data_IF_744383629938
#
_entry.id   IF_744383629938
#
_cell.length_a   1.000
_cell.length_b   1.000
_cell.length_c   1.000
_cell.angle_alpha   90.00
_cell.angle_beta   90.00
_cell.angle_gamma   90.00
#
_symmetry.space_group_name_H-M   'P 1'
#
loop_
_entity.id
_entity.type
_entity.pdbx_description
1 polymer ?
#
# COMPACT_ATOMS: atom_id res chain seq x y z
N UNK A 1 47.72 0.67 -11.90
CA UNK A 1 46.90 1.49 -12.03
C UNK A 1 45.87 1.90 -10.46
N UNK A 2 45.84 3.15 -10.44
CA UNK A 2 45.03 3.59 -9.55
C UNK A 2 43.38 3.40 -9.78
N UNK A 3 42.90 2.40 -9.24
CA UNK A 3 41.79 1.61 -9.18
C UNK A 3 40.60 2.95 -9.48
N UNK A 4 40.80 4.04 -9.25
CA UNK A 4 39.72 5.08 -9.50
C UNK A 4 40.47 6.24 -9.22
N UNK A 5 39.84 6.68 -10.28
CA UNK A 5 40.43 8.20 -10.59
C UNK A 5 39.43 9.40 -9.63
N UNK A 6 39.92 9.77 -8.34
CA UNK A 6 38.95 10.89 -7.62
C UNK A 6 38.34 11.94 -8.28
N UNK A 7 39.49 12.70 -8.56
CA UNK A 7 39.23 13.94 -9.65
C UNK A 7 38.42 13.98 -9.78
N UNK A 8 37.61 12.97 -10.39
CA UNK A 8 36.80 13.23 -11.66
C UNK A 8 35.43 13.06 -10.90
N UNK A 9 34.97 12.94 -9.41
CA UNK A 9 34.23 13.37 -8.67
C UNK A 9 33.76 14.88 -8.10
N UNK A 10 32.14 14.60 -7.90
CA UNK A 10 31.86 16.11 -7.60
C UNK A 10 32.18 16.23 -6.19
N UNK A 11 32.20 17.19 -5.61
CA UNK A 11 32.39 17.92 -3.93
C UNK A 11 30.95 17.53 -3.86
N UNK A 12 31.09 16.98 -2.69
CA UNK A 12 29.59 17.03 -1.95
C UNK A 12 28.34 17.81 -1.70
N UNK A 13 29.14 18.88 -1.47
CA UNK A 13 28.50 20.28 -1.22
C UNK A 13 27.27 20.69 0.14
N UNK A 14 27.11 19.41 1.04
CA UNK A 14 26.19 19.40 1.47
C UNK A 14 26.71 20.49 3.16
N UNK A 15 25.91 20.88 3.69
CA UNK A 15 26.16 21.47 4.95
C UNK A 15 26.85 20.70 6.00
N UNK A 16 27.18 20.82 6.77
CA UNK A 16 28.04 20.17 7.46
C UNK A 16 27.49 20.81 9.21
N UNK A 17 27.51 20.43 10.33
CA UNK A 17 26.83 20.66 11.67
C UNK A 17 27.59 22.36 11.50
N UNK A 18 28.46 22.15 11.41
CA UNK A 18 29.32 23.51 11.64
C UNK A 18 29.36 24.89 10.96
N UNK A 19 27.76 24.53 9.57
CA UNK A 19 27.36 25.22 8.59
C UNK A 19 28.79 24.85 7.44
N UNK A 20 29.84 24.75 7.01
CA UNK A 20 30.53 24.93 6.29
C UNK A 20 30.00 23.71 4.97
N UNK A 21 30.54 23.71 3.58
CA UNK A 21 30.11 22.89 2.73
C UNK A 21 30.92 21.59 2.65
N UNK A 22 30.36 20.45 2.95
CA UNK A 22 31.07 19.31 2.73
C UNK A 22 31.78 19.19 2.31
N UNK A 23 33.52 19.06 2.40
CA UNK A 23 34.77 18.84 1.29
C UNK A 23 34.66 17.26 1.63
N UNK A 24 34.31 16.64 1.74
CA UNK A 24 34.07 15.04 0.96
C UNK A 24 33.59 14.61 -0.44
N UNK A 25 34.42 14.00 -0.86
CA UNK A 25 33.83 13.55 -2.28
C UNK A 25 32.66 12.96 -2.58
N UNK A 26 31.70 13.39 -3.14
CA UNK A 26 30.11 12.67 -3.71
C UNK A 26 30.57 11.51 -4.46
N UNK A 27 29.22 10.62 -5.17
CA UNK A 27 29.07 10.01 -5.68
C UNK A 27 28.87 10.45 -7.25
N UNK A 28 28.71 9.45 -8.32
CA UNK A 28 28.21 10.09 -9.66
C UNK A 28 26.76 10.32 -9.42
N UNK A 29 26.07 9.18 -9.14
CA UNK A 29 24.94 9.16 -9.05
C UNK A 29 23.75 10.20 -8.27
N UNK A 30 24.07 11.02 -7.21
CA UNK A 30 23.24 11.92 -6.76
C UNK A 30 24.28 13.29 -6.30
N UNK A 31 25.81 13.06 -6.36
CA UNK A 31 26.92 14.05 -6.06
C UNK A 31 26.93 14.21 -4.56
N UNK A 32 26.17 13.54 -3.84
CA UNK A 32 26.09 13.31 -2.42
C UNK A 32 27.33 12.16 -1.85
N UNK A 33 27.88 12.77 -0.47
CA UNK A 33 29.28 12.01 -0.06
C UNK A 33 28.25 10.52 0.77
N UNK A 34 29.00 9.14 1.48
CA UNK A 34 28.43 8.67 2.34
C UNK A 34 27.53 8.94 3.56
N UNK A 35 27.94 10.38 3.87
CA UNK A 35 27.82 10.43 5.09
C UNK A 35 25.91 11.78 5.26
N UNK A 36 26.22 11.92 3.78
CA UNK A 36 25.27 13.10 3.15
C UNK A 36 24.46 12.56 2.56
N UNK A 37 23.81 11.44 2.77
CA UNK A 37 22.69 10.66 1.66
C UNK A 37 23.06 9.86 0.23
N UNK A 38 24.56 10.07 0.17
CA UNK A 38 24.83 9.40 -1.05
C UNK A 38 25.13 7.70 -1.41
N UNK A 39 24.86 7.46 -0.01
CA UNK A 39 23.99 5.99 0.34
C UNK A 39 22.30 5.65 -0.06
N UNK A 40 21.94 6.68 -0.19
CA UNK A 40 20.70 6.60 -0.34
C UNK A 40 20.41 6.79 -1.70
N UNK A 41 18.85 6.04 -2.53
CA UNK A 41 18.74 5.90 -3.93
C UNK A 41 17.24 6.37 -3.45
N UNK A 42 16.77 7.71 -2.49
CA UNK A 42 15.80 8.33 -2.54
C UNK A 42 14.66 7.61 -1.95
N UNK A 43 13.61 8.28 -2.27
CA UNK A 43 12.28 7.66 -2.20
C UNK A 43 11.49 6.83 -3.78
N UNK A 44 10.65 5.71 -3.44
CA UNK A 44 11.10 4.87 -4.97
C UNK A 44 9.18 5.11 -4.81
N UNK A 45 8.67 4.81 -4.03
CA UNK A 45 7.22 4.65 -3.49
C UNK A 45 6.86 6.22 -3.90
N UNK A 46 5.08 5.77 -3.92
CA UNK A 46 4.21 7.24 -4.01
C UNK A 46 4.24 7.95 -3.03
N UNK A 47 3.97 7.63 -1.67
CA UNK A 47 3.88 7.36 -0.64
C UNK A 47 5.50 8.41 0.24
N UNK A 48 6.54 7.46 -0.27
CA UNK A 48 7.46 7.87 0.37
C UNK A 48 8.08 9.39 -0.42
N UNK A 49 7.55 9.55 -2.00
CA UNK A 49 7.98 10.91 -2.56
C UNK A 49 7.40 12.30 -1.47
N UNK A 50 5.55 11.83 -1.43
CA UNK A 50 5.01 12.68 -0.70
C UNK A 50 5.42 12.86 0.67
N UNK A 51 5.94 11.99 1.16
CA UNK A 51 6.60 12.08 2.54
C UNK A 51 7.77 13.37 2.64
N UNK A 52 8.91 13.10 1.21
CA UNK A 52 9.60 14.00 1.25
C UNK A 52 9.37 14.94 0.88
N UNK A 53 8.60 15.25 0.21
CA UNK A 53 8.07 16.79 -0.35
C UNK A 53 7.50 17.07 0.98
N UNK A 54 6.76 17.14 1.89
CA UNK A 54 6.26 17.41 2.99
C UNK A 54 7.48 17.91 3.77
N UNK A 55 8.45 17.30 4.08
CA UNK A 55 9.86 17.77 5.24
C UNK A 55 10.21 18.64 4.36
N UNK A 56 9.92 19.20 3.23
CA UNK A 56 10.86 20.18 2.45
C UNK A 56 9.87 21.43 3.03
N UNK A 57 8.59 20.85 3.62
CA UNK A 57 7.77 22.44 4.30
C UNK A 57 8.33 22.40 6.04
N UNK A 58 9.55 23.28 5.80
CA UNK A 58 10.40 23.83 6.90
C UNK A 58 9.37 24.55 7.90
N UNK A 59 7.64 24.64 8.05
CA UNK A 59 6.91 25.33 7.84
C UNK A 59 6.01 24.49 8.65
N UNK A 60 5.41 24.10 9.89
CA UNK A 60 4.29 23.81 10.25
C UNK A 60 2.59 24.57 9.40
N UNK A 61 2.86 25.79 9.94
CA UNK A 61 1.25 26.52 9.74
C UNK A 61 1.86 26.35 8.23
N UNK A 62 2.40 26.56 7.45
CA UNK A 62 2.22 26.77 5.44
C UNK A 62 1.85 25.01 5.33
N UNK A 63 2.03 24.03 6.05
CA UNK A 63 1.98 22.55 5.72
C UNK A 63 0.41 22.59 6.70
N UNK A 64 -0.16 22.99 7.70
CA UNK A 64 -1.59 22.80 7.62
C UNK A 64 -2.78 23.82 6.82
N UNK A 65 -1.67 25.09 6.21
CA UNK A 65 -3.16 25.71 5.94
C UNK A 65 -2.86 24.47 3.65
N UNK A 66 -1.88 24.35 3.66
CA UNK A 66 -2.24 23.80 2.60
C UNK A 66 -2.88 22.82 2.06
N UNK A 67 -2.84 21.50 3.40
CA UNK A 67 -3.99 20.50 3.93
C UNK A 67 -4.77 20.61 3.98
N UNK A 68 -5.08 20.91 4.93
CA UNK A 68 -6.33 20.81 5.64
C UNK A 68 -7.28 21.67 5.25
N UNK A 69 -6.78 23.03 4.57
CA UNK A 69 -7.65 24.49 4.36
C UNK A 69 -7.54 24.55 2.90
N UNK A 70 -6.84 24.95 2.29
CA UNK A 70 -6.56 25.04 0.56
C UNK A 70 -6.68 24.15 -0.09
N UNK A 71 -6.47 22.94 0.61
CA UNK A 71 -6.49 21.64 0.04
C UNK A 71 -6.23 21.50 -1.09
N UNK A 72 -4.96 21.90 -1.17
CA UNK A 72 -3.96 22.01 -2.88
C UNK A 72 -3.67 20.92 -3.93
N UNK A 73 -4.66 20.05 -3.79
CA UNK A 73 -4.55 18.87 -4.55
C UNK A 73 -4.77 19.58 -6.13
N UNK A 74 -3.42 18.95 -6.64
CA UNK A 74 -3.10 19.07 -7.65
C UNK A 74 -4.46 18.11 -9.14
N UNK A 75 -4.68 19.03 -10.31
CA UNK A 75 -5.43 18.56 -11.03
C UNK A 75 -5.10 17.31 -11.66
N UNK A 76 -3.98 17.15 -12.41
CA UNK A 76 -3.47 15.43 -12.76
C UNK A 76 -3.97 14.42 -11.42
N UNK A 77 -3.61 14.56 -10.15
CA UNK A 77 -3.90 13.99 -9.29
C UNK A 77 -5.70 13.37 -9.39
N UNK A 78 -6.22 14.43 -9.30
CA UNK A 78 -7.76 14.87 -9.27
C UNK A 78 -8.37 13.82 -10.12
N UNK A 79 -7.45 14.37 -11.45
CA UNK A 79 -7.79 13.41 -12.64
C UNK A 79 -7.62 11.69 -12.84
N UNK A 80 -6.51 11.99 -12.24
CA UNK A 80 -6.06 10.33 -12.18
C UNK A 80 -7.23 9.17 -10.95
N UNK A 81 -7.13 10.09 -10.12
CA UNK A 81 -8.65 9.95 -9.16
C UNK A 81 -9.87 9.20 -9.66
N UNK A 82 -10.24 10.10 -10.70
CA UNK A 82 -11.29 10.10 -11.37
C UNK A 82 -11.51 9.01 -12.49
N UNK A 83 -10.33 8.92 -12.82
CA UNK A 83 -10.15 7.97 -14.47
C UNK A 83 -9.90 6.71 -13.59
N UNK A 84 -9.33 6.16 -12.14
CA UNK A 84 -9.15 5.18 -12.07
C UNK A 84 -10.69 4.58 -11.36
N UNK A 85 -11.44 5.35 -10.36
CA UNK A 85 -12.84 4.82 -10.16
C UNK A 85 -13.98 4.69 -11.69
N UNK A 86 -13.68 5.55 -12.89
CA UNK A 86 -14.32 4.93 -14.19
C UNK A 86 -13.99 3.52 -14.19
N UNK A 87 -12.55 3.44 -14.17
CA UNK A 87 -12.13 1.79 -14.46
C UNK A 87 -12.38 0.54 -13.78
N UNK A 88 -12.45 1.10 -12.18
CA UNK A 88 -13.26 0.42 -11.57
C UNK A 88 -14.85 -0.08 -11.36
N UNK A 89 -15.39 1.32 -12.27
CA UNK A 89 -17.31 0.51 -12.72
C UNK A 89 -17.02 -0.06 -13.45
N UNK A 90 -16.21 0.32 -14.98
CA UNK A 90 -16.45 -0.71 -15.30
C UNK A 90 -15.81 -2.40 -15.30
N UNK A 91 -14.63 -2.90 -14.19
CA UNK A 91 -15.26 -4.15 -13.61
C UNK A 91 -15.80 -4.21 -12.74
N UNK A 92 -16.70 -3.55 -12.39
CA UNK A 92 -17.79 -4.10 -11.70
C UNK A 92 -18.88 -4.94 -12.35
N UNK A 93 -19.03 -4.65 -13.60
CA UNK A 93 -19.80 -5.11 -14.50
C UNK A 93 -19.19 -6.48 -15.51
N UNK A 94 -17.88 -6.82 -14.87
CA UNK A 94 -17.28 -8.45 -15.46
C UNK A 94 -17.49 -9.59 -14.72
N UNK A 95 -17.42 -10.79 -14.96
CA UNK A 95 -17.51 -11.71 -14.43
C UNK A 95 -16.68 -11.96 -13.56
N UNK A 96 -16.73 -12.48 -12.45
CA UNK A 96 -15.33 -12.85 -11.39
C UNK A 96 -14.50 -13.52 -11.58
N UNK A 97 -14.40 -14.40 -12.58
CA UNK A 97 -13.67 -14.99 -13.52
C UNK A 97 -12.67 -14.49 -14.33
N UNK A 98 -12.71 -13.49 -14.85
CA UNK A 98 -11.98 -12.51 -15.66
C UNK A 98 -11.11 -11.18 -14.98
N UNK A 99 -11.69 -11.21 -13.48
CA UNK A 99 -11.26 -9.99 -12.63
C UNK A 99 -9.47 -10.17 -12.66
N UNK A 100 -9.25 -11.22 -13.00
CA UNK A 100 -7.96 -12.06 -12.23
C UNK A 100 -6.85 -10.65 -11.10
N UNK A 101 -6.04 -9.50 -11.78
CA UNK A 101 -5.34 -9.42 -11.13
C UNK A 101 -5.67 -7.21 -11.49
N UNK A 102 -6.86 -7.19 -12.66
CA UNK A 102 -6.89 -5.65 -13.25
C UNK A 102 -7.17 -4.93 -11.97
N UNK A 103 -8.02 -5.07 -10.94
CA UNK A 103 -8.19 -4.21 -9.68
C UNK A 103 -7.01 -4.04 -8.62
N UNK A 104 -6.57 -5.22 -8.69
CA UNK A 104 -5.40 -4.63 -8.23
C UNK A 104 -4.59 -3.90 -8.57
N UNK A 105 -4.01 -3.82 -10.06
CA UNK A 105 -3.15 -2.81 -10.55
C UNK A 105 -3.76 -1.62 -11.21
N UNK A 106 -4.84 -1.34 -11.05
CA UNK A 106 -5.41 -0.21 -10.81
C UNK A 106 -5.18 0.70 -9.51
N UNK A 107 -5.07 0.09 -8.48
CA UNK A 107 -5.44 0.21 -7.44
C UNK A 107 -3.92 0.11 -6.52
N UNK A 108 -3.29 -0.12 -7.24
CA UNK A 108 -1.38 -0.36 -6.64
C UNK A 108 -1.31 1.24 -7.57
N UNK A 109 -1.34 1.42 -8.75
CA UNK A 109 -1.13 2.82 -9.49
C UNK A 109 -1.40 3.77 -8.77
N UNK A 110 -2.90 3.72 -8.20
CA UNK A 110 -3.56 4.76 -8.06
C UNK A 110 -4.47 5.28 -6.77
N UNK A 111 -4.00 4.32 -5.35
CA UNK A 111 -4.54 3.84 -4.41
C UNK A 111 -4.28 5.37 -3.62
N UNK A 112 -3.18 6.28 -3.79
CA UNK A 112 -3.04 7.67 -3.15
C UNK A 112 -3.91 8.57 -3.80
N UNK A 113 -4.30 8.78 -4.80
CA UNK A 113 -5.34 9.64 -5.43
C UNK A 113 -7.06 9.25 -5.13
N UNK A 114 -7.24 7.45 -5.28
CA UNK A 114 -8.56 7.32 -4.95
C UNK A 114 -9.15 7.20 -3.48
N UNK A 115 -7.74 7.09 -2.64
CA UNK A 115 -8.01 7.78 -0.85
C UNK A 115 -8.47 8.77 -0.78
N UNK A 116 -7.53 10.08 -1.73
CA UNK A 116 -7.71 11.91 -1.71
C UNK A 116 -9.32 12.08 -1.99
N UNK A 117 -9.61 11.78 -3.70
CA UNK A 117 -10.50 11.96 -4.14
C UNK A 117 -12.15 10.82 -3.81
N UNK A 118 -12.10 9.72 -2.80
CA UNK A 118 -13.03 9.61 -2.81
C UNK A 118 -14.44 9.94 -2.55
N UNK A 119 -14.64 10.95 -1.28
CA UNK A 119 -15.37 11.15 -0.70
C UNK A 119 -16.05 12.35 -1.52
N UNK A 120 -14.80 13.04 -2.72
CA UNK A 120 -15.33 13.85 -3.43
C UNK A 120 -16.10 13.23 -5.13
N UNK A 121 -15.22 12.58 -5.30
CA UNK A 121 -16.26 11.04 -5.92
C UNK A 121 -18.01 10.92 -5.65
N UNK A 122 -17.75 10.37 -4.20
CA UNK A 122 -18.89 10.42 -3.59
C UNK A 122 -20.16 11.18 -3.33
N UNK A 123 -19.70 12.27 -3.64
CA UNK A 123 -20.29 13.65 -3.05
C UNK A 123 -21.05 14.06 -4.65
N UNK A 124 -20.49 13.74 -6.02
CA UNK A 124 -21.04 13.61 -7.17
C UNK A 124 -21.98 12.83 -7.50
N UNK A 125 -21.29 11.18 -7.49
CA UNK A 125 -21.96 9.84 -8.12
C UNK A 125 -22.52 9.31 -7.21
N UNK A 126 -22.64 9.53 -5.64
CA UNK A 126 -23.72 9.00 -4.88
C UNK A 126 -22.85 7.89 -4.10
N UNK A 127 -23.54 7.20 -3.14
CA UNK A 127 -22.49 6.24 -1.99
C UNK A 127 -22.40 5.00 -2.71
N UNK A 128 -22.83 4.50 -3.80
CA UNK A 128 -21.91 3.46 -4.64
C UNK A 128 -20.76 3.20 -4.72
N UNK A 129 -20.34 4.80 -5.05
CA UNK A 129 -19.58 5.04 -5.77
C UNK A 129 -17.77 4.32 -4.65
N UNK A 130 -18.49 5.18 -3.17
CA UNK A 130 -17.83 5.28 -2.20
C UNK A 130 -17.72 3.59 -1.85
N UNK A 131 -18.64 2.82 -1.91
CA UNK A 131 -18.99 1.33 -1.73
C UNK A 131 -17.89 0.56 -2.78
N UNK A 132 -17.56 0.90 -4.37
CA UNK A 132 -16.98 0.56 -5.31
C UNK A 132 -15.31 0.74 -4.92
N UNK A 133 -15.35 2.13 -4.77
CA UNK A 133 -13.81 2.59 -4.62
C UNK A 133 -13.30 2.05 -2.77
N UNK A 134 -13.71 1.50 -1.38
CA UNK A 134 -13.22 1.25 -0.79
C UNK A 134 -13.16 -0.28 -0.59
N UNK A 135 -14.04 -0.98 -1.45
CA UNK A 135 -14.02 -2.32 -1.50
C UNK A 135 -12.83 -2.70 -2.29
N UNK A 136 -11.98 -1.56 -3.43
CA UNK A 136 -11.09 -2.37 -4.35
C UNK A 136 -10.15 -1.92 -3.56
N UNK A 137 -9.69 -0.61 -2.48
CA UNK A 137 -9.04 -0.37 -1.38
C UNK A 137 -8.45 -1.40 -0.10
N UNK A 138 -9.93 -1.79 0.19
CA UNK A 138 -9.89 -2.83 0.92
C UNK A 138 -8.99 -4.30 0.90
N UNK A 139 -9.36 -4.66 -0.71
CA UNK A 139 -8.53 -5.60 -1.04
C UNK A 139 -7.01 -5.29 -1.85
N UNK A 140 -6.77 -4.54 -1.84
CA UNK A 140 -5.05 -4.23 -2.23
C UNK A 140 -4.81 -3.81 -0.77
N UNK A 141 -5.13 -3.39 0.46
CA UNK A 141 -4.76 -3.37 1.29
C UNK A 141 -4.13 -4.75 2.55
N UNK A 142 -5.19 -5.26 2.14
CA UNK A 142 -4.99 -6.52 2.32
C UNK A 142 -3.92 -7.65 2.10
N UNK A 143 -3.89 -7.56 0.78
CA UNK A 143 -2.56 -8.25 -0.51
C UNK A 143 -1.26 -7.27 0.59
N UNK A 144 -1.41 -6.04 0.42
CA UNK A 144 -0.02 -5.50 0.66
C UNK A 144 -0.07 -5.74 2.48
N UNK A 145 -0.02 -6.31 2.96
CA UNK A 145 -0.74 -6.55 4.51
C UNK A 145 -0.08 -4.96 5.58
N UNK A 146 -1.42 -4.50 4.88
CA UNK A 146 -1.37 -2.95 5.59
C UNK A 146 -1.43 -3.31 6.86
N UNK A 147 -0.76 -2.15 7.89
CA UNK A 147 -0.91 -2.43 9.69
C UNK A 147 -3.03 -2.82 9.78
N UNK A 148 -3.25 -1.68 9.56
CA UNK A 148 -4.53 -1.16 9.78
C UNK A 148 -5.82 -2.56 9.04
N UNK A 149 -5.23 -2.98 8.18
CA UNK A 149 -6.01 -4.12 7.68
C UNK A 149 -5.58 -5.96 8.29
N UNK A 150 -4.41 -5.77 8.45
CA UNK A 150 -3.77 -7.30 9.16
C UNK A 150 -4.51 -8.12 9.91
N UNK A 151 -5.26 -7.60 10.79
CA UNK A 151 -5.88 -8.47 11.60
C UNK A 151 -7.11 -9.04 10.98
N UNK A 152 -7.45 -9.38 9.24
CA UNK A 152 -8.11 -10.41 8.65
C UNK A 152 -7.37 -11.18 8.32
N UNK A 153 -5.94 -11.53 8.58
CA UNK A 153 -5.33 -12.98 8.46
C UNK A 153 -5.85 -13.46 9.33
N UNK A 154 -6.54 -13.32 10.93
CA UNK A 154 -6.80 -14.15 12.01
C UNK A 154 -8.30 -14.08 12.40
N UNK A 155 -9.03 -12.82 11.52
CA UNK A 155 -9.92 -13.22 12.28
C UNK A 155 -11.13 -13.14 10.74
N UNK A 156 -11.97 -14.13 10.29
CA UNK A 156 -13.30 -13.90 9.29
C UNK A 156 -13.86 -12.76 9.16
N UNK A 157 -13.89 -12.39 8.10
CA UNK A 157 -14.79 -10.84 7.86
C UNK A 157 -16.03 -11.18 6.57
N UNK A 158 -17.12 -10.27 7.07
CA UNK A 158 -18.07 -10.41 6.10
C UNK A 158 -17.39 -9.64 4.90
N UNK A 159 -17.64 -10.86 3.35
CA UNK A 159 -17.00 -9.99 2.08
C UNK A 159 -17.34 -9.10 1.77
N UNK A 160 -16.64 -8.03 1.29
CA UNK A 160 -17.25 -7.19 0.04
C UNK A 160 -18.17 -6.85 -0.54
N UNK A 161 -19.11 -6.21 -0.57
CA UNK A 161 -20.30 -6.05 -1.65
C UNK A 161 -19.76 -6.12 -3.17
N UNK A 162 -18.34 -5.18 -3.59
CA UNK A 162 -17.63 -5.77 -4.58
C UNK A 162 -16.27 -6.18 -4.96
N UNK A 163 -15.69 -7.19 -5.74
CA UNK A 163 -14.35 -7.82 -6.01
C UNK A 163 -13.89 -8.30 -5.26
N UNK A 164 -14.80 -9.26 -4.28
CA UNK A 164 -14.74 -9.95 -3.49
C UNK A 164 -14.07 -11.36 -4.49
N UNK A 165 -12.85 -11.87 -3.13
CA UNK A 165 -12.32 -12.92 -3.86
C UNK A 165 -12.60 -14.40 -3.02
N UNK A 166 -12.71 -15.69 -4.02
CA UNK A 166 -12.60 -16.46 -3.55
C UNK A 166 -11.48 -17.27 -3.17
N UNK A 167 -10.79 -17.17 -3.32
CA UNK A 167 -9.01 -17.64 -2.97
C UNK A 167 -8.47 -16.17 -1.97
N UNK A 168 -9.61 -15.25 -0.78
CA UNK A 168 -9.00 -14.63 0.06
C UNK A 168 -7.96 -13.70 -0.13
N UNK A 169 -7.25 -13.01 0.46
CA UNK A 169 -6.11 -12.74 0.48
C UNK A 169 -4.29 -12.81 0.13
N UNK A 170 -3.66 -12.21 -0.32
CA UNK A 170 -2.47 -12.79 -0.67
C UNK A 170 -1.84 -12.98 0.99
N UNK A 171 -1.83 -12.08 1.81
CA UNK A 171 -1.68 -12.30 3.01
C UNK A 171 -2.19 -13.47 3.99
N UNK A 172 -3.48 -13.74 3.59
CA UNK A 172 -4.13 -14.97 4.35
C UNK A 172 -3.63 -16.34 3.37
N UNK A 173 -3.02 -16.13 1.91
CA UNK A 173 -2.13 -17.46 1.22
C UNK A 173 -1.20 -17.67 2.22
N UNK A 174 -0.39 -16.71 2.91
CA UNK A 174 1.33 -16.59 2.86
C UNK A 174 0.64 -17.78 4.69
N UNK A 175 -0.18 -16.91 4.84
CA UNK A 175 -0.56 -17.28 6.40
C UNK A 175 -0.99 -18.70 6.60
N UNK A 176 -1.88 -19.56 5.55
CA UNK A 176 -2.09 -20.30 5.22
C UNK A 176 -1.09 -21.58 4.95
N UNK A 177 -0.07 -21.31 4.00
CA UNK A 177 1.28 -22.25 3.82
C UNK A 177 2.35 -22.06 4.76
N UNK A 178 2.22 -21.00 5.86
CA UNK A 178 3.31 -21.09 6.97
C UNK A 178 2.18 -22.08 8.13
N UNK A 179 1.22 -22.36 7.89
CA UNK A 179 0.28 -23.00 8.84
C UNK A 179 0.38 -24.75 8.59
N UNK A 180 0.21 -24.66 6.87
CA UNK A 180 1.20 -26.25 6.60
C UNK A 180 2.50 -26.73 7.33
N UNK A 181 2.99 -25.79 6.74
CA UNK A 181 4.44 -25.69 6.92
C UNK A 181 4.90 -25.95 8.30
N UNK A 182 4.00 -25.11 9.30
CA UNK A 182 4.45 -25.04 10.79
C UNK A 182 3.66 -27.02 11.12
N UNK A 183 2.36 -27.37 10.72
CA UNK A 183 1.99 -28.67 11.01
C UNK A 183 2.56 -29.52 10.17
N UNK A 184 3.36 -29.68 9.21
CA UNK A 184 4.03 -30.96 8.73
C UNK A 184 5.43 -30.98 9.80
N UNK A 185 6.10 -30.09 10.04
CA UNK A 185 7.38 -30.06 11.10
C UNK A 185 6.90 -30.89 12.01
N UNK A 186 5.74 -30.28 12.73
CA UNK A 186 5.84 -30.84 14.59
C UNK A 186 4.44 -32.22 14.13
N UNK A 187 4.00 -32.67 13.10
CA UNK A 187 3.01 -33.25 13.22
C UNK A 187 3.00 -34.42 12.42
N UNK A 188 4.17 -34.15 11.43
CA UNK A 188 4.36 -34.87 10.23
C UNK A 188 3.89 -34.30 8.96
N UNK A 189 3.98 -35.09 7.38
CA UNK A 189 3.58 -34.80 6.36
C UNK A 189 1.53 -35.18 6.32
N UNK A 190 0.69 -34.99 6.08
CA UNK A 190 -0.46 -35.27 5.29
C UNK A 190 -1.16 -35.30 6.41
N UNK A 191 -1.05 -34.64 7.83
CA UNK A 191 -1.58 -34.37 9.19
C UNK A 191 -3.08 -33.79 9.12
N UNK A 192 -4.27 -34.55 8.76
CA UNK A 192 -5.40 -34.21 8.89
C UNK A 192 -5.81 -33.57 9.97
N UNK A 193 -5.98 -33.38 11.07
CA UNK A 193 -6.19 -33.15 12.34
C UNK A 193 -7.53 -33.60 12.71
N UNK A 194 -7.65 -33.23 13.82
CA UNK A 194 -9.20 -33.61 14.62
C UNK A 194 -10.16 -32.98 14.01
N UNK A 195 -11.14 -33.68 13.10
CA UNK A 195 -12.23 -32.81 12.60
C UNK A 195 -13.00 -32.40 13.73
N UNK A 196 -13.39 -31.16 14.06
CA UNK A 196 -14.14 -30.32 14.82
C UNK A 196 -15.66 -31.29 14.45
N UNK A 197 -16.22 -32.12 15.83
CA UNK A 197 -17.30 -32.16 15.69
C UNK A 197 -18.30 -30.98 15.39
N UNK A 198 -19.10 -30.78 14.24
CA UNK A 198 -19.48 -30.28 13.72
C UNK A 198 -20.21 -29.32 14.47
N UNK A 199 -20.25 -28.15 14.78
CA UNK A 199 -20.50 -27.17 16.07
C UNK A 199 -21.87 -27.33 15.71
N UNK A 200 -22.67 -26.72 14.38
CA UNK A 200 -23.92 -26.73 13.94
C UNK A 200 -24.96 -28.39 14.99
N UNK A 201 -24.09 -29.47 15.52
CA UNK A 201 -24.72 -30.58 15.81
C UNK A 201 -25.25 -30.34 16.82
N UNK A 202 -23.77 -29.26 17.47
CA UNK A 202 -24.40 -29.04 19.27
C UNK A 202 -25.55 -28.07 19.65
N UNK A 203 -25.23 -27.54 18.66
CA UNK A 203 -26.76 -26.12 19.13
C UNK A 203 -27.87 -26.69 18.88
N UNK A 204 -28.23 -28.01 17.80
CA UNK A 204 -29.60 -28.57 17.23
C UNK A 204 -29.46 -29.58 18.60
N UNK A 205 -28.88 -29.95 19.40
CA UNK A 205 -28.83 -31.03 20.26
C UNK A 205 -29.44 -30.53 21.53
N UNK A 206 -29.12 -29.29 21.81
CA UNK A 206 -29.21 -28.11 23.03
C UNK A 206 -30.30 -27.02 22.90
N UNK A 207 -31.70 -27.69 22.07
CA UNK A 207 -32.68 -26.81 21.86
C UNK A 207 -33.88 -27.10 22.67
N UNK A 208 -34.63 -26.90 23.66
CA UNK A 208 -35.06 -27.47 24.31
C UNK A 208 -36.97 -28.32 23.80
#
# INVERSE_FOLDING_TARGET
>A
MTKFNLDSLPKCGAKTRNGKPCKRYGNKVNGRCKLHGGRSTGAKTKEGKLAVRINALLNEFTWYFNNRYYMKIKKSDMHNGILAYLELVELTNMKALELKDEVYKIVEQYHVELEMSKYYITMREGADALIIIQSALDHYYKDTAAQHLYFHVYTPLYPAPFFDRLEGSKAQQDKEMQILIRTAKKKGDYYTGRACPNTMRKVLIKAP
#
